data_IF_041904010507
#
_entry.id   IF_041904010507
#
_cell.length_a   1.000
_cell.length_b   1.000
_cell.length_c   1.000
_cell.angle_alpha   90.00
_cell.angle_beta   90.00
_cell.angle_gamma   90.00
#
_symmetry.space_group_name_H-M   'P 1'
#
loop_
_entity.id
_entity.type
_entity.pdbx_description
1 polymer ?
#
# COMPACT_ATOMS: atom_id res chain seq x y z
N UNK A 1 -13.82 -18.16 11.41
CA UNK A 1 -12.52 -17.08 11.39
C UNK A 1 -11.75 -18.16 10.44
N UNK A 2 -11.19 -19.36 10.53
CA UNK A 2 -10.10 -19.95 10.08
C UNK A 2 -10.99 -20.20 8.05
N UNK A 3 -11.68 -20.31 7.39
CA UNK A 3 -11.99 -19.92 6.49
C UNK A 3 -11.75 -18.57 5.91
N UNK A 4 -11.60 -17.59 6.68
CA UNK A 4 -11.43 -16.44 5.75
C UNK A 4 -10.00 -16.65 6.23
N UNK A 5 -8.94 -16.83 7.09
CA UNK A 5 -7.82 -16.89 6.51
C UNK A 5 -6.91 -17.77 5.29
N UNK A 6 -8.11 -18.56 5.02
CA UNK A 6 -7.49 -19.84 4.02
C UNK A 6 -8.07 -18.65 2.63
N UNK A 7 -9.20 -17.78 2.58
CA UNK A 7 -9.43 -16.88 1.69
C UNK A 7 -7.95 -15.74 1.28
N UNK A 8 -7.80 -15.09 2.46
CA UNK A 8 -6.61 -14.45 2.57
C UNK A 8 -5.19 -15.07 1.70
N UNK A 9 -4.76 -16.13 2.34
CA UNK A 9 -3.84 -17.01 1.66
C UNK A 9 -4.14 -17.40 0.28
N UNK A 10 -5.07 -17.46 -0.14
CA UNK A 10 -5.40 -18.18 -1.46
C UNK A 10 -5.04 -16.93 -2.40
N UNK A 11 -5.73 -15.63 -1.87
CA UNK A 11 -5.78 -14.07 -2.77
C UNK A 11 -4.30 -13.81 -2.10
N UNK A 12 -3.81 -14.46 -1.83
CA UNK A 12 -2.18 -13.47 -1.65
C UNK A 12 -2.32 -12.26 -0.75
N UNK A 13 -3.46 -11.68 -0.27
CA UNK A 13 -3.78 -10.89 0.80
C UNK A 13 -3.51 -11.04 2.03
N UNK A 14 -3.14 -9.68 2.79
CA UNK A 14 -3.44 -9.94 4.25
C UNK A 14 -4.97 -9.54 4.84
N UNK A 15 -5.40 -10.20 5.92
CA UNK A 15 -6.54 -9.82 6.47
C UNK A 15 -6.94 -7.78 5.74
N UNK A 16 -5.95 -7.26 6.50
CA UNK A 16 -6.06 -6.04 6.61
C UNK A 16 -6.75 -5.25 4.79
N UNK A 17 -5.53 -5.76 4.06
CA UNK A 17 -6.11 -5.08 2.49
C UNK A 17 -6.94 -5.79 2.12
N UNK A 18 -7.60 -7.24 1.93
CA UNK A 18 -8.91 -7.46 2.21
C UNK A 18 -9.73 -6.81 2.20
N UNK A 19 -9.66 -6.19 3.94
CA UNK A 19 -11.33 -5.42 4.27
C UNK A 19 -10.75 -4.04 3.95
N UNK A 20 -9.83 -3.10 3.19
CA UNK A 20 -9.41 -2.32 2.91
C UNK A 20 -10.69 -1.75 1.67
N UNK A 21 -11.79 -1.47 1.98
CA UNK A 21 -12.21 -0.89 0.84
C UNK A 21 -12.14 0.80 0.32
N UNK A 22 -11.47 1.23 1.07
CA UNK A 22 -10.73 2.71 0.64
C UNK A 22 -9.82 2.42 -0.17
N UNK A 23 -8.78 1.43 -0.24
CA UNK A 23 -7.83 1.33 -1.72
C UNK A 23 -8.62 1.20 -2.88
N UNK A 24 -8.79 1.93 -3.56
CA UNK A 24 -8.99 1.77 -5.05
C UNK A 24 -8.04 1.39 -5.83
N UNK A 25 -7.05 1.08 -5.53
CA UNK A 25 -5.55 0.89 -6.33
C UNK A 25 -4.78 -0.43 -5.32
N UNK A 26 -5.36 -1.26 -4.82
CA UNK A 26 -5.02 -2.05 -4.52
C UNK A 26 -3.11 -3.06 -4.95
N UNK A 27 -3.17 -3.31 -6.07
CA UNK A 27 -1.74 -3.75 -6.34
C UNK A 27 -1.08 -2.68 -6.69
N UNK A 28 -1.44 -1.57 -7.27
CA UNK A 28 -0.11 -0.65 -7.44
C UNK A 28 0.10 0.28 -6.29
N UNK A 29 -0.63 0.47 -5.13
CA UNK A 29 -0.31 0.52 -3.73
C UNK A 29 0.81 -0.58 -2.90
N UNK A 30 0.50 -1.70 -3.16
CA UNK A 30 1.17 -2.65 -2.72
C UNK A 30 2.56 -2.89 -3.34
N UNK A 31 2.46 -2.62 -4.54
CA UNK A 31 4.26 -2.29 -5.06
C UNK A 31 4.66 -1.30 -4.42
N UNK A 32 4.05 -0.29 -4.34
CA UNK A 32 4.60 0.89 -4.51
C UNK A 32 5.21 0.84 -2.51
N UNK A 33 4.67 0.50 -1.86
CA UNK A 33 5.04 0.23 -0.36
C UNK A 33 6.10 -0.36 -0.66
N UNK A 34 6.60 -1.57 -1.41
CA UNK A 34 7.34 -2.57 -1.44
C UNK A 34 8.59 -1.83 -1.78
N UNK A 35 8.43 -1.00 -2.92
CA UNK A 35 9.76 -0.15 -3.14
C UNK A 35 10.03 0.62 -2.23
N UNK A 36 8.90 1.47 -1.66
CA UNK A 36 9.06 2.41 -0.83
C UNK A 36 10.02 2.21 0.19
N UNK A 37 9.77 0.58 0.94
CA UNK A 37 10.54 0.02 1.93
C UNK A 37 11.90 -0.01 1.80
N UNK A 38 12.29 -0.22 0.76
CA UNK A 38 13.93 -0.35 0.26
C UNK A 38 14.72 1.56 0.17
N UNK A 39 13.77 1.87 0.15
CA UNK A 39 14.60 3.88 0.39
C UNK A 39 15.17 3.57 1.87
N UNK A 40 16.50 4.66 1.82
CA UNK A 40 16.68 5.07 2.73
C UNK A 40 16.27 6.56 3.30
N UNK A 41 15.96 6.67 4.47
CA UNK A 41 15.24 7.63 5.37
C UNK A 41 15.21 9.03 4.08
N UNK A 42 16.05 9.48 3.79
CA UNK A 42 16.75 10.55 3.09
C UNK A 42 15.58 10.77 1.19
N UNK A 43 15.80 9.90 1.34
CA UNK A 43 14.94 9.30 -0.09
C UNK A 43 13.74 9.38 -0.22
N UNK A 44 13.00 8.37 1.06
CA UNK A 44 11.78 8.53 1.56
C UNK A 44 10.86 9.86 1.49
N UNK A 45 12.13 10.69 2.05
CA UNK A 45 11.07 11.86 2.40
C UNK A 45 11.02 13.18 1.06
N UNK A 46 11.96 12.81 0.43
CA UNK A 46 11.63 13.43 -1.05
C UNK A 46 10.68 12.83 -1.82
N UNK A 47 10.24 11.51 -1.58
CA UNK A 47 9.21 11.41 -2.80
C UNK A 47 7.91 11.42 -1.74
N UNK A 48 7.76 11.45 -0.99
CA UNK A 48 6.79 11.64 0.06
C UNK A 48 6.72 13.38 0.32
N UNK A 49 7.62 14.22 -0.35
CA UNK A 49 7.38 15.59 -0.34
C UNK A 49 6.43 15.82 -1.98
N UNK A 50 6.79 15.32 -2.77
CA UNK A 50 6.62 15.30 -4.14
C UNK A 50 4.90 14.77 -3.84
N UNK A 51 4.78 13.77 -3.38
CA UNK A 51 3.48 12.53 -3.17
C UNK A 51 2.33 14.08 -2.50
N UNK A 52 2.63 14.79 -1.51
CA UNK A 52 2.22 16.09 -0.75
C UNK A 52 1.93 17.19 -1.75
N UNK A 53 2.56 17.50 -2.24
CA UNK A 53 2.89 18.75 -3.43
C UNK A 53 1.78 18.02 -4.73
N UNK A 54 1.82 17.25 -4.79
CA UNK A 54 0.68 16.50 -6.37
C UNK A 54 -0.82 16.26 -5.64
N UNK A 55 -0.81 16.26 -4.08
CA UNK A 55 -2.19 16.00 -3.59
C UNK A 55 -2.54 17.46 -2.85
N UNK A 56 -1.88 18.26 -2.93
CA UNK A 56 -1.93 19.94 -2.54
C UNK A 56 -2.39 20.88 -3.43
N UNK A 57 -2.51 19.95 -4.50
CA UNK A 57 -2.69 20.89 -6.33
C UNK A 57 -4.22 20.20 -6.36
N UNK A 58 -5.10 19.32 -5.74
CA UNK A 58 -6.29 19.09 -6.17
C UNK A 58 -7.45 20.07 -5.26
#
# INVERSE_FOLDING_TARGET
>A
MQSFFYICEYLGVTPQEFFDEGNTYPETLKEFIAEARQLDPQSMQYILGIMKELNSRK
#
